data_IF_915921979127
#
_entry.id   IF_915921979127
#
_cell.length_a   1.000
_cell.length_b   1.000
_cell.length_c   1.000
_cell.angle_alpha   90.00
_cell.angle_beta   90.00
_cell.angle_gamma   90.00
#
_symmetry.space_group_name_H-M   'P 1'
#
loop_
_entity.id
_entity.type
_entity.pdbx_description
1 polymer ?
#
# COMPACT_ATOMS: atom_id res chain seq x y z
N UNK A 1 -0.25 6.67 -73.34
CA UNK A 1 -0.52 5.04 -73.16
C UNK A 1 -0.79 5.07 -71.80
N UNK A 2 -1.46 4.38 -71.53
CA UNK A 2 -1.88 3.77 -70.06
C UNK A 2 -0.97 3.06 -69.48
N UNK A 3 -0.68 2.74 -68.29
CA UNK A 3 0.11 1.98 -67.36
C UNK A 3 -0.86 0.64 -66.91
N UNK A 4 0.21 -0.16 -66.96
CA UNK A 4 -0.60 -1.26 -66.82
C UNK A 4 -1.13 -2.24 -65.71
N UNK A 5 -1.87 -3.09 -65.10
CA UNK A 5 -3.36 -3.27 -64.66
C UNK A 5 -3.02 -3.82 -63.07
N UNK A 6 -3.76 -3.99 -62.56
CA UNK A 6 -4.45 -4.70 -61.24
C UNK A 6 -3.34 -5.71 -61.09
N UNK A 7 -2.75 -5.68 -59.46
CA UNK A 7 -2.21 -6.44 -58.30
C UNK A 7 -3.28 -6.70 -57.68
N UNK A 8 -4.02 -7.82 -57.23
CA UNK A 8 -5.02 -7.76 -56.63
C UNK A 8 -4.13 -8.64 -55.37
N UNK A 9 -3.94 -7.94 -53.91
CA UNK A 9 -3.64 -8.70 -53.04
C UNK A 9 -4.47 -9.40 -52.09
N UNK A 10 -4.68 -10.96 -52.77
CA UNK A 10 -5.46 -11.95 -51.52
C UNK A 10 -4.31 -12.44 -50.87
N UNK A 11 -4.71 -11.46 -49.50
CA UNK A 11 -3.73 -11.98 -48.23
C UNK A 11 -4.83 -13.26 -47.62
N UNK A 12 -4.12 -14.43 -47.31
CA UNK A 12 -5.28 -15.42 -46.71
C UNK A 12 -5.66 -15.33 -45.39
N UNK A 13 -7.12 -15.85 -45.01
CA UNK A 13 -7.62 -15.50 -44.43
C UNK A 13 -7.92 -17.25 -43.56
N UNK A 14 -7.22 -17.74 -42.83
CA UNK A 14 -7.55 -18.35 -41.56
C UNK A 14 -7.13 -19.75 -41.45
N UNK A 15 -6.31 -19.79 -39.70
CA UNK A 15 -6.39 -21.09 -39.28
C UNK A 15 -8.11 -21.28 -38.20
N UNK A 16 -8.17 -22.20 -38.41
CA UNK A 16 -9.39 -22.66 -37.55
C UNK A 16 -8.87 -23.13 -36.20
N UNK A 17 -10.15 -22.78 -34.97
CA UNK A 17 -9.92 -23.41 -33.92
C UNK A 17 -10.29 -25.47 -33.86
N UNK A 18 -9.90 -26.14 -34.15
CA UNK A 18 -10.58 -27.50 -33.57
C UNK A 18 -10.78 -28.11 -32.26
N UNK A 19 -11.79 -27.70 -31.77
CA UNK A 19 -11.84 -28.15 -30.19
C UNK A 19 -12.23 -29.60 -30.53
N UNK A 20 -11.95 -30.20 -29.25
CA UNK A 20 -11.97 -31.51 -28.90
C UNK A 20 -11.33 -31.69 -27.27
N UNK A 21 -12.30 -32.10 -26.59
CA UNK A 21 -12.22 -32.33 -24.71
C UNK A 21 -12.24 -34.37 -24.83
N UNK A 22 -11.59 -34.28 -23.67
CA UNK A 22 -11.72 -35.57 -23.17
C UNK A 22 -11.24 -35.67 -22.07
N UNK A 23 -11.99 -36.07 -20.83
CA UNK A 23 -11.58 -36.29 -19.52
C UNK A 23 -10.75 -37.29 -19.30
N UNK A 24 -10.30 -36.88 -17.97
CA UNK A 24 -9.90 -38.13 -16.84
C UNK A 24 -9.21 -37.15 -15.77
N UNK A 25 -9.58 -37.07 -14.61
CA UNK A 25 -9.57 -37.69 -13.63
C UNK A 25 -9.09 -38.04 -12.78
N UNK A 26 -8.86 -37.88 -12.14
CA UNK A 26 -7.59 -38.59 -10.93
C UNK A 26 -6.51 -39.24 -10.81
N UNK A 27 -5.31 -38.67 -9.90
CA UNK A 27 -4.10 -39.19 -8.84
C UNK A 27 -3.65 -38.16 -8.09
N UNK A 28 -3.88 -38.34 -6.78
CA UNK A 28 -2.95 -37.92 -5.55
C UNK A 28 -1.41 -38.42 -5.22
N UNK A 29 -0.89 -38.04 -5.59
CA UNK A 29 0.76 -38.37 -4.76
C UNK A 29 0.15 -38.10 -3.26
N UNK A 30 -0.51 -38.26 -2.09
CA UNK A 30 0.04 -38.69 -1.24
C UNK A 30 1.28 -39.72 -0.81
N UNK A 31 1.70 -39.03 -0.10
CA UNK A 31 3.12 -40.39 0.72
C UNK A 31 3.11 -40.91 1.54
N UNK A 32 2.94 -41.73 1.94
CA UNK A 32 2.67 -42.29 3.52
C UNK A 32 3.81 -42.23 3.92
N UNK A 33 4.45 -42.02 5.03
CA UNK A 33 5.27 -42.41 6.03
C UNK A 33 4.64 -44.05 6.74
N UNK A 34 6.17 -44.43 7.22
CA UNK A 34 5.67 -45.90 7.30
C UNK A 34 5.29 -45.85 8.95
N UNK A 35 4.80 -47.39 9.17
CA UNK A 35 4.51 -47.65 10.71
C UNK A 35 5.41 -48.39 11.53
N UNK A 36 5.83 -47.94 12.32
CA UNK A 36 6.51 -48.87 13.18
C UNK A 36 5.99 -48.74 14.88
N UNK A 37 4.76 -49.49 15.15
CA UNK A 37 4.68 -49.63 16.35
C UNK A 37 5.23 -51.22 16.52
N UNK A 38 5.67 -51.42 17.76
CA UNK A 38 5.71 -52.62 18.82
C UNK A 38 5.14 -52.20 20.11
N UNK A 39 4.38 -52.25 20.81
CA UNK A 39 3.46 -52.21 22.40
C UNK A 39 4.00 -53.55 22.51
N UNK A 40 5.14 -53.97 23.29
CA UNK A 40 5.33 -54.65 24.41
C UNK A 40 4.06 -54.43 25.88
N UNK A 41 3.43 -55.50 25.94
CA UNK A 41 2.63 -55.72 27.12
C UNK A 41 3.29 -56.61 27.98
N UNK A 42 4.07 -56.83 29.14
CA UNK A 42 3.95 -57.61 30.06
C UNK A 42 3.44 -57.06 31.09
N UNK A 43 2.11 -57.04 32.05
CA UNK A 43 2.00 -56.90 33.53
C UNK A 43 3.12 -57.96 34.27
N UNK A 44 3.86 -57.42 34.70
CA UNK A 44 3.59 -58.49 36.56
C UNK A 44 4.03 -57.83 37.77
N UNK A 45 3.64 -58.39 38.79
CA UNK A 45 3.26 -57.84 39.78
C UNK A 45 4.78 -58.78 40.83
N UNK A 46 5.14 -58.18 41.46
CA UNK A 46 6.05 -58.58 43.08
C UNK A 46 7.14 -57.54 43.00
N UNK A 47 7.10 -57.04 44.56
CA UNK A 47 7.58 -56.37 45.07
C UNK A 47 9.43 -56.72 44.86
N UNK A 48 10.42 -55.35 45.12
CA UNK A 48 11.21 -55.48 46.37
C UNK A 48 11.41 -54.02 46.51
N UNK A 49 11.60 -53.09 48.01
CA UNK A 49 12.35 -52.10 48.23
C UNK A 49 13.79 -51.70 47.77
N UNK A 50 14.16 -50.70 47.16
CA UNK A 50 14.87 -50.05 47.45
C UNK A 50 14.85 -48.30 47.99
N UNK A 51 15.44 -48.42 49.33
CA UNK A 51 15.59 -46.90 49.78
C UNK A 51 16.98 -46.03 48.73
N UNK A 52 16.40 -44.79 48.35
CA UNK A 52 17.68 -43.84 48.29
C UNK A 52 17.28 -42.67 48.86
N UNK A 53 17.43 -42.24 49.79
CA UNK A 53 17.73 -40.58 49.85
C UNK A 53 18.96 -39.57 49.37
N UNK A 54 18.29 -38.64 48.46
CA UNK A 54 18.81 -37.64 47.92
C UNK A 54 18.12 -36.77 46.93
N UNK A 55 18.64 -35.68 47.50
CA UNK A 55 17.92 -34.27 46.55
C UNK A 55 16.94 -34.00 46.31
N UNK A 56 16.31 -32.83 47.13
CA UNK A 56 14.83 -32.04 46.73
C UNK A 56 15.22 -30.85 45.56
N UNK A 57 15.31 -31.63 44.72
CA UNK A 57 15.74 -30.63 43.05
C UNK A 57 14.50 -30.32 43.67
N UNK A 58 13.91 -29.15 43.87
CA UNK A 58 12.66 -27.89 43.34
C UNK A 58 12.71 -27.88 41.63
N UNK A 59 12.17 -28.82 41.40
CA UNK A 59 11.73 -29.07 39.58
C UNK A 59 10.79 -27.78 39.73
N UNK A 60 11.18 -26.61 38.54
CA UNK A 60 10.55 -25.25 38.66
C UNK A 60 9.16 -26.01 37.66
N UNK A 61 7.95 -25.60 37.81
CA UNK A 61 7.30 -26.35 37.26
C UNK A 61 7.41 -25.57 35.65
N UNK A 62 7.36 -26.79 35.02
CA UNK A 62 7.83 -26.48 33.46
C UNK A 62 6.39 -26.24 32.86
N UNK A 63 6.03 -25.28 32.31
CA UNK A 63 5.41 -24.54 31.78
C UNK A 63 5.13 -24.94 30.18
N UNK A 64 4.25 -26.37 30.42
CA UNK A 64 3.72 -26.92 28.95
C UNK A 64 3.43 -25.96 28.08
N UNK A 65 4.51 -25.72 27.23
CA UNK A 65 3.88 -25.08 26.21
C UNK A 65 2.94 -25.61 25.51
N UNK A 66 1.86 -25.41 25.97
CA UNK A 66 0.21 -25.25 25.75
C UNK A 66 -0.05 -24.79 23.93
N UNK A 67 0.87 -25.30 23.59
CA UNK A 67 0.37 -24.96 21.85
C UNK A 67 -1.03 -23.97 21.38
N UNK A 68 -1.27 -23.31 21.87
CA UNK A 68 -2.43 -22.69 21.73
C UNK A 68 -1.70 -22.17 20.03
N UNK A 69 -2.24 -23.51 19.47
CA UNK A 69 -2.87 -23.15 17.86
C UNK A 69 -4.30 -22.18 18.07
N UNK A 70 -4.06 -20.72 17.27
CA UNK A 70 -4.97 -19.56 17.44
C UNK A 70 -5.91 -20.14 16.91
N UNK A 71 -7.40 -20.75 17.48
CA UNK A 71 -8.45 -21.42 16.55
C UNK A 71 -8.99 -19.67 16.51
N UNK A 72 -8.85 -18.93 15.49
CA UNK A 72 -9.11 -17.75 15.18
C UNK A 72 -9.76 -18.46 14.13
N UNK A 73 -11.10 -19.06 14.22
CA UNK A 73 -12.70 -18.93 13.67
C UNK A 73 -12.96 -17.73 14.06
N UNK A 74 -12.52 -16.46 13.21
CA UNK A 74 -12.80 -15.10 13.39
C UNK A 74 -13.45 -15.89 11.36
N UNK A 75 -14.98 -15.26 11.52
CA UNK A 75 -15.46 -15.33 10.22
C UNK A 75 -14.73 -14.65 9.12
N UNK A 76 -13.28 -14.67 8.62
CA UNK A 76 -12.44 -14.34 7.26
C UNK A 76 -13.17 -14.07 6.70
N UNK A 77 -14.40 -12.78 6.23
CA UNK A 77 -14.54 -12.01 5.72
C UNK A 77 -13.46 -12.17 4.15
N UNK A 78 -13.71 -12.99 3.40
CA UNK A 78 -12.49 -13.77 2.13
C UNK A 78 -12.59 -12.39 1.75
N UNK A 79 -11.23 -11.68 1.87
CA UNK A 79 -10.42 -10.36 1.16
C UNK A 79 -10.51 -11.15 -0.02
N UNK A 80 -11.25 -10.29 -1.22
CA UNK A 80 -10.85 -10.66 -3.02
C UNK A 80 -9.66 -9.96 -3.27
N UNK A 81 -8.28 -10.97 -3.26
CA UNK A 81 -7.44 -10.27 -3.17
C UNK A 81 -6.73 -10.95 -4.15
N UNK A 82 -6.42 -10.09 -5.43
CA UNK A 82 -5.85 -10.08 -6.65
C UNK A 82 -4.32 -9.91 -7.43
N UNK A 83 -3.80 -10.47 -7.47
CA UNK A 83 -2.05 -10.54 -7.49
C UNK A 83 -1.56 -10.90 -9.03
N UNK A 84 -1.60 -10.08 -9.63
CA UNK A 84 -0.70 -9.94 -11.21
C UNK A 84 0.72 -9.95 -11.11
N UNK A 85 1.12 -11.08 -11.78
CA UNK A 85 2.68 -11.64 -11.39
C UNK A 85 2.96 -11.01 -12.74
N UNK A 86 4.83 -10.95 -12.90
CA UNK A 86 5.11 -10.66 -14.31
C UNK A 86 4.70 -11.01 -15.03
N UNK A 87 5.03 -10.66 -16.61
CA UNK A 87 4.65 -11.07 -17.79
C UNK A 87 3.37 -11.37 -18.04
N UNK A 88 2.28 -11.09 -17.20
CA UNK A 88 1.02 -11.46 -17.07
C UNK A 88 0.57 -9.95 -17.95
N UNK A 89 -0.64 -10.31 -18.90
CA UNK A 89 -0.67 -9.50 -19.55
C UNK A 89 -2.62 -9.92 -19.57
N UNK A 90 -3.13 -9.08 -18.20
CA UNK A 90 -4.75 -9.24 -18.15
C UNK A 90 -5.58 -7.68 -18.81
N UNK A 91 -6.15 -7.86 -19.45
CA UNK A 91 -7.40 -7.33 -20.47
C UNK A 91 -8.68 -8.09 -19.92
N UNK A 92 -9.54 -6.11 -19.82
CA UNK A 92 -10.78 -6.69 -19.26
C UNK A 92 -11.90 -5.54 -18.35
N UNK A 93 -12.61 -5.72 -17.39
CA UNK A 93 -12.69 -5.53 -16.28
C UNK A 93 -12.61 -6.02 -15.12
N UNK A 94 -12.17 -5.59 -14.18
CA UNK A 94 -11.50 -5.96 -12.85
C UNK A 94 -12.40 -5.64 -11.52
N UNK A 95 -13.77 -5.77 -10.81
CA UNK A 95 -15.07 -5.27 -10.03
C UNK A 95 -14.57 -6.20 -8.60
N UNK A 96 -14.83 -5.85 -7.51
CA UNK A 96 -15.39 -6.32 -6.42
C UNK A 96 -14.12 -6.87 -5.54
N UNK A 97 -12.64 -6.52 -6.02
CA UNK A 97 -11.23 -6.63 -5.34
C UNK A 97 -11.33 -6.18 -4.54
N UNK A 98 -10.92 -6.56 -2.97
CA UNK A 98 -10.45 -5.35 -2.02
C UNK A 98 -9.14 -4.89 -2.07
N UNK A 99 -8.23 -5.84 -2.28
CA UNK A 99 -6.70 -5.54 -2.51
C UNK A 99 -5.88 -5.65 -3.57
N UNK A 100 -5.54 -5.09 -5.08
CA UNK A 100 -4.91 -5.31 -5.86
C UNK A 100 -3.46 -5.29 -6.43
N UNK A 101 -2.81 -5.86 -6.84
CA UNK A 101 -1.19 -6.15 -6.48
C UNK A 101 -0.89 -6.18 -8.35
N UNK A 102 -0.08 -4.95 -8.66
CA UNK A 102 0.25 -5.29 -10.00
C UNK A 102 1.66 -5.19 -10.01
N UNK A 103 2.02 -6.17 -11.29
CA UNK A 103 3.46 -5.89 -11.30
C UNK A 103 3.78 -6.71 -12.46
N UNK A 104 2.67 -6.44 -13.85
CA UNK A 104 2.48 -7.00 -15.14
C UNK A 104 2.07 -5.76 -16.04
N UNK A 105 1.52 -6.16 -16.84
CA UNK A 105 0.83 -5.53 -17.83
C UNK A 105 -0.52 -5.45 -17.51
N UNK A 106 -1.46 -4.31 -17.31
CA UNK A 106 -2.99 -4.26 -17.37
C UNK A 106 -3.64 -3.23 -17.99
N UNK A 107 -4.37 -3.70 -18.79
CA UNK A 107 -5.39 -2.88 -19.40
C UNK A 107 -6.56 -3.45 -19.29
N UNK A 108 -7.12 -2.61 -18.39
CA UNK A 108 -8.79 -2.56 -17.43
C UNK A 108 -9.03 -1.40 -17.03
N UNK A 109 -10.47 -1.54 -16.80
CA UNK A 109 -11.15 -0.74 -16.14
C UNK A 109 -11.23 -1.86 -14.37
N UNK A 110 -10.66 -1.09 -13.40
CA UNK A 110 -10.41 -1.70 -12.14
C UNK A 110 -11.42 -0.72 -11.23
N UNK A 111 -11.92 -1.66 -10.19
CA UNK A 111 -12.46 -1.07 -9.19
C UNK A 111 -12.54 -1.82 -8.23
N UNK A 112 -11.23 -1.59 -7.47
CA UNK A 112 -10.76 -2.03 -6.08
C UNK A 112 -10.82 -1.01 -4.99
N UNK A 113 -10.83 -1.14 -3.76
CA UNK A 113 -10.56 -0.83 -2.22
C UNK A 113 -9.25 -0.50 -2.67
N UNK A 114 -8.19 -1.46 -2.14
CA UNK A 114 -6.65 -0.77 -2.30
C UNK A 114 -6.31 -1.05 -3.55
N UNK A 115 -5.34 -0.21 -4.04
CA UNK A 115 -4.45 -0.70 -5.34
C UNK A 115 -2.69 -0.08 -5.21
N UNK A 116 -2.42 -1.04 -5.16
CA UNK A 116 -0.60 -1.39 -5.25
C UNK A 116 -0.09 -1.50 -6.62
N UNK A 117 0.67 -0.84 -7.25
CA UNK A 117 1.22 -0.94 -8.11
C UNK A 117 2.43 -1.07 -8.13
N UNK A 118 3.37 -1.88 -8.48
CA UNK A 118 4.74 -2.45 -8.02
C UNK A 118 5.56 -1.36 -9.04
N UNK A 119 6.75 -1.49 -9.20
CA UNK A 119 7.59 -0.88 -10.22
C UNK A 119 7.46 -1.30 -11.47
N UNK A 120 7.76 -2.54 -11.99
CA UNK A 120 7.43 -3.31 -12.98
C UNK A 120 5.61 -3.27 -14.02
N UNK A 121 5.12 -2.43 -12.68
CA UNK A 121 3.81 -2.71 -13.47
C UNK A 121 3.56 -1.53 -14.22
N UNK A 122 2.61 -2.06 -15.45
CA UNK A 122 2.42 -1.00 -16.50
C UNK A 122 0.80 -0.98 -16.41
N UNK A 123 -0.08 -0.03 -16.00
CA UNK A 123 -1.48 0.24 -16.09
C UNK A 123 -1.75 0.75 -16.82
N UNK A 124 -2.45 0.74 -17.84
CA UNK A 124 -3.37 1.31 -18.61
C UNK A 124 -4.97 1.29 -18.97
N UNK A 125 -5.57 2.30 -18.30
CA UNK A 125 -7.32 2.16 -18.67
C UNK A 125 -7.24 3.36 -17.47
N UNK A 126 -9.02 2.70 -16.85
CA UNK A 126 -9.33 4.00 -15.95
C UNK A 126 -9.60 3.01 -14.40
N UNK A 127 -8.74 3.67 -13.19
CA UNK A 127 -9.09 2.96 -11.98
C UNK A 127 -9.68 4.04 -11.16
N UNK A 128 -10.59 2.83 -10.21
CA UNK A 128 -11.43 3.85 -9.37
C UNK A 128 -11.10 2.99 -8.21
N UNK A 129 -10.73 3.85 -7.01
CA UNK A 129 -10.22 3.28 -5.99
C UNK A 129 -10.20 4.12 -4.63
N UNK A 130 -10.06 3.87 -3.56
CA UNK A 130 -10.18 4.71 -2.25
C UNK A 130 -8.73 4.56 -1.84
N UNK A 131 -7.90 3.64 -1.96
CA UNK A 131 -6.88 3.74 -1.57
C UNK A 131 -5.77 3.72 -2.78
N UNK A 132 -4.89 4.17 -3.18
CA UNK A 132 -3.53 3.75 -4.20
C UNK A 132 -2.72 4.13 -3.64
N UNK A 133 -1.54 3.26 -4.23
CA UNK A 133 -0.21 3.41 -4.39
C UNK A 133 0.46 2.62 -5.27
N UNK A 134 1.49 4.21 -6.09
CA UNK A 134 1.92 3.74 -7.42
C UNK A 134 3.50 3.50 -7.50
N UNK A 135 4.14 2.75 -7.67
CA UNK A 135 5.42 2.61 -7.72
C UNK A 135 5.94 2.45 -8.64
N UNK A 136 4.99 2.16 -10.24
CA UNK A 136 5.08 1.60 -11.74
C UNK A 136 4.48 2.96 -12.30
N UNK A 137 4.43 2.81 -13.36
CA UNK A 137 3.68 3.29 -14.23
C UNK A 137 1.95 3.66 -14.82
N UNK A 138 1.43 4.55 -14.70
CA UNK A 138 0.25 4.45 -14.88
C UNK A 138 -0.53 5.44 -16.13
N UNK A 139 -1.13 4.89 -16.44
CA UNK A 139 -1.54 5.50 -17.84
C UNK A 139 -3.08 5.70 -17.95
N UNK A 140 -3.94 6.56 -18.24
CA UNK A 140 -4.98 6.69 -18.11
C UNK A 140 -6.09 7.90 -17.05
N UNK A 141 -6.87 7.29 -16.57
CA UNK A 141 -8.08 8.17 -16.02
C UNK A 141 -7.82 7.71 -14.21
N UNK A 142 -7.43 8.12 -12.90
CA UNK A 142 -7.30 7.44 -11.72
C UNK A 142 -8.48 8.30 -10.78
N UNK A 143 -9.25 7.87 -10.63
CA UNK A 143 -10.03 8.33 -9.32
C UNK A 143 -9.40 7.65 -8.06
N UNK A 144 -9.70 8.35 -7.06
CA UNK A 144 -9.13 7.97 -5.80
C UNK A 144 -9.72 8.69 -4.83
N UNK A 145 -11.06 7.94 -3.97
CA UNK A 145 -11.42 8.93 -3.13
C UNK A 145 -11.01 9.29 -1.41
N UNK A 146 -10.29 8.50 -1.01
CA UNK A 146 -9.22 9.04 0.39
C UNK A 146 -7.85 9.36 -0.23
N UNK A 147 -7.18 8.39 -0.11
CA UNK A 147 -5.05 9.14 -0.38
C UNK A 147 -4.87 8.32 -1.86
N UNK A 148 -4.00 9.00 -2.81
CA UNK A 148 -3.12 8.61 -3.46
C UNK A 148 -1.84 9.12 -2.83
N UNK A 149 -0.82 7.75 -2.69
CA UNK A 149 0.34 8.01 -2.73
C UNK A 149 1.04 7.17 -4.18
N UNK A 150 2.60 8.70 -4.18
CA UNK A 150 3.20 8.06 -5.04
C UNK A 150 4.48 7.97 -4.94
N UNK A 151 4.99 7.00 -4.92
CA UNK A 151 6.10 6.72 -4.48
C UNK A 151 7.44 6.75 -5.38
N UNK A 152 8.86 7.12 -5.62
CA UNK A 152 9.77 7.32 -5.53
C UNK A 152 9.96 6.74 -7.24
N UNK A 153 9.69 5.98 -7.51
CA UNK A 153 9.64 5.16 -8.81
C UNK A 153 8.08 5.95 -9.70
N UNK A 154 6.93 5.85 -8.79
CA UNK A 154 5.71 6.26 -10.02
C UNK A 154 6.00 7.15 -10.81
N UNK A 155 5.42 7.09 -12.14
CA UNK A 155 4.70 7.69 -13.38
C UNK A 155 3.55 7.86 -13.42
N UNK A 156 2.58 8.70 -13.27
CA UNK A 156 1.24 8.60 -13.42
C UNK A 156 0.90 10.06 -14.91
N UNK A 157 0.55 9.48 -15.78
CA UNK A 157 0.10 10.25 -16.94
C UNK A 157 -1.27 10.23 -17.23
N UNK A 158 -1.76 11.20 -17.65
CA UNK A 158 -2.97 11.66 -17.62
C UNK A 158 -4.40 12.25 -16.39
N UNK A 159 -5.20 11.81 -16.54
CA UNK A 159 -6.44 12.74 -15.60
C UNK A 159 -6.29 11.79 -14.35
N UNK A 160 -6.02 12.64 -13.07
CA UNK A 160 -6.29 12.32 -11.90
C UNK A 160 -7.36 13.12 -10.74
N UNK A 161 -7.86 12.43 -10.59
CA UNK A 161 -8.92 12.70 -9.25
C UNK A 161 -8.30 12.30 -7.74
N UNK A 162 -8.20 13.07 -6.90
CA UNK A 162 -7.77 12.34 -5.48
C UNK A 162 -8.80 13.18 -4.02
N UNK A 163 -9.18 12.79 -3.32
CA UNK A 163 -9.23 13.17 -1.65
C UNK A 163 -7.77 14.20 -1.76
N UNK A 164 -6.54 13.33 -1.26
CA UNK A 164 -5.33 13.47 -0.04
C UNK A 164 -4.41 12.73 -1.32
N UNK A 165 -3.48 13.71 -1.47
CA UNK A 165 -2.32 13.18 -2.43
C UNK A 165 -1.03 13.24 -1.90
N UNK A 166 -0.27 12.05 -1.42
CA UNK A 166 0.96 12.49 -1.25
C UNK A 166 1.78 11.84 -2.13
N UNK A 167 3.19 12.72 -1.77
CA UNK A 167 4.23 12.56 -3.36
C UNK A 167 5.33 12.20 -2.18
N UNK A 168 6.10 10.74 -2.88
CA UNK A 168 7.60 11.00 -2.12
C UNK A 168 8.71 11.38 -3.12
N UNK A 169 9.93 11.48 -3.21
CA UNK A 169 10.65 12.11 -3.62
C UNK A 169 11.09 11.49 -5.09
N UNK A 170 11.07 12.14 -6.37
CA UNK A 170 11.39 11.26 -7.44
C UNK A 170 9.60 10.86 -8.18
N UNK A 171 8.71 10.76 -7.67
CA UNK A 171 7.59 10.74 -7.97
C UNK A 171 7.31 11.48 -9.15
N UNK A 172 6.88 11.72 -10.19
CA UNK A 172 6.57 12.00 -11.69
C UNK A 172 4.87 12.12 -11.96
N UNK A 173 3.99 13.21 -11.88
CA UNK A 173 2.97 13.42 -12.59
C UNK A 173 2.57 14.44 -13.66
N UNK A 174 2.21 14.00 -14.67
CA UNK A 174 1.86 14.65 -16.04
C UNK A 174 0.71 14.36 -16.46
N UNK A 175 -0.09 15.54 -16.53
CA UNK A 175 -1.77 15.28 -16.85
C UNK A 175 -2.21 16.11 -16.54
N UNK A 176 -3.65 16.29 -16.32
CA UNK A 176 -5.02 16.78 -15.33
C UNK A 176 -5.17 16.53 -13.80
N UNK A 177 -4.61 17.04 -13.15
CA UNK A 177 -5.19 16.81 -11.72
C UNK A 177 -6.22 18.11 -11.17
N UNK A 178 -6.95 17.32 -10.76
CA UNK A 178 -7.94 17.83 -10.00
C UNK A 178 -8.48 17.05 -8.39
N UNK A 179 -8.50 17.84 -7.73
CA UNK A 179 -8.63 17.24 -5.93
C UNK A 179 -10.14 17.17 -6.20
N UNK A 180 -10.62 16.39 -5.18
CA UNK A 180 -11.82 15.69 -5.34
C UNK A 180 -12.37 16.47 -4.12
N UNK A 181 -13.20 17.33 -3.83
CA UNK A 181 -14.11 17.72 -2.65
C UNK A 181 -14.27 17.54 -1.51
N UNK A 182 -13.34 16.99 -1.16
CA UNK A 182 -13.88 15.69 0.25
C UNK A 182 -13.96 17.12 1.63
N UNK A 183 -14.92 17.78 1.52
CA UNK A 183 -15.25 18.82 2.66
C UNK A 183 -15.36 17.84 3.96
N UNK A 184 -13.99 17.94 4.42
CA UNK A 184 -13.16 17.50 5.79
C UNK A 184 -12.42 18.79 6.27
N UNK A 185 -13.59 19.87 6.49
CA UNK A 185 -12.72 20.59 7.02
C UNK A 185 -12.05 20.19 8.60
N UNK A 186 -10.93 20.00 8.70
CA UNK A 186 -9.72 20.05 9.95
C UNK A 186 -10.53 21.17 10.81
N UNK A 187 -10.93 20.52 12.49
CA UNK A 187 -10.77 21.80 13.20
C UNK A 187 -9.65 21.02 14.16
N UNK A 188 -8.47 22.13 13.09
CA UNK A 188 -7.52 22.72 13.89
C UNK A 188 -7.38 23.86 14.44
N UNK A 189 -7.98 24.80 14.56
CA UNK A 189 -7.75 25.89 15.41
C UNK A 189 -6.27 25.59 15.89
N UNK A 190 -5.34 25.33 15.35
CA UNK A 190 -4.13 26.65 15.63
C UNK A 190 -4.53 26.74 17.47
N UNK A 191 -3.49 25.86 18.36
CA UNK A 191 -2.72 27.14 18.94
C UNK A 191 -2.29 28.30 19.57
N UNK A 192 -3.33 29.04 20.60
CA UNK A 192 -3.81 29.94 21.06
C UNK A 192 -2.84 29.64 22.29
N UNK A 193 -1.11 30.09 22.17
CA UNK A 193 0.07 30.51 22.80
C UNK A 193 -0.12 31.06 24.15
N UNK A 194 0.02 29.82 24.87
CA UNK A 194 1.10 30.07 26.03
C UNK A 194 1.86 31.03 26.23
N UNK A 195 1.25 32.39 26.99
CA UNK A 195 2.04 33.59 26.83
C UNK A 195 1.46 34.85 26.98
N UNK A 196 0.72 34.92 28.31
CA UNK A 196 0.54 36.57 28.73
C UNK A 196 0.67 36.63 29.77
N UNK A 197 2.25 36.93 30.11
CA UNK A 197 2.74 37.41 31.23
C UNK A 197 1.69 38.67 31.50
N UNK A 198 0.89 38.49 32.48
CA UNK A 198 -0.46 39.11 33.54
C UNK A 198 1.28 39.86 34.35
N UNK A 199 2.54 40.65 33.64
CA UNK A 199 3.00 41.73 34.81
C UNK A 199 2.13 42.90 34.85
N UNK A 200 1.64 42.98 36.40
CA UNK A 200 0.96 44.23 36.83
C UNK A 200 2.12 44.96 37.14
N UNK A 201 2.32 45.68 36.15
CA UNK A 201 3.64 47.17 36.23
C UNK A 201 2.75 48.63 36.12
N UNK A 202 2.02 48.84 37.06
CA UNK A 202 1.24 50.58 36.70
C UNK A 202 2.87 51.14 36.95
N UNK A 203 3.58 51.67 35.73
CA UNK A 203 4.27 52.81 35.56
C UNK A 203 3.39 54.18 35.21
N UNK A 204 3.08 54.70 36.51
CA UNK A 204 2.29 55.92 36.39
C UNK A 204 3.17 57.24 35.69
N UNK A 205 2.93 57.88 34.60
CA UNK A 205 3.67 59.48 33.99
C UNK A 205 4.61 60.01 35.20
N UNK A 206 5.12 60.54 34.84
CA UNK A 206 5.34 61.87 33.66
C UNK A 206 6.76 62.53 33.87
N UNK A 207 6.88 63.09 32.58
CA UNK A 207 7.72 64.73 32.53
C UNK A 207 9.07 64.43 32.46
N UNK A 208 9.92 65.44 31.88
CA UNK A 208 11.13 65.59 31.74
C UNK A 208 12.25 65.36 31.76
N UNK A 209 13.65 65.36 30.46
CA UNK A 209 14.34 67.08 30.38
C UNK A 209 15.52 66.82 29.28
N UNK A 210 15.55 67.23 28.25
CA UNK A 210 16.54 68.31 27.73
C UNK A 210 17.25 66.62 26.67
N UNK A 211 17.47 66.80 25.75
CA UNK A 211 19.14 68.07 25.16
C UNK A 211 18.74 68.43 23.92
N UNK A 212 18.95 69.64 23.71
CA UNK A 212 19.75 70.72 22.39
C UNK A 212 20.55 69.96 20.88
N UNK A 213 19.95 69.86 19.72
CA UNK A 213 20.46 69.37 18.70
C UNK A 213 21.27 70.92 18.10
N UNK A 214 21.95 71.46 18.14
CA UNK A 214 22.65 72.37 17.24
C UNK A 214 23.35 71.96 16.37
N UNK A 215 22.82 72.26 15.50
CA UNK A 215 23.34 71.82 13.87
C UNK A 215 23.84 73.30 13.25
N UNK A 216 25.08 73.66 14.08
CA UNK A 216 26.07 74.59 13.17
C UNK A 216 26.39 74.77 12.47
N UNK A 217 27.02 74.92 11.29
CA UNK A 217 27.53 75.70 9.99
C UNK A 217 28.53 74.45 9.41
N UNK A 218 28.59 74.99 8.19
CA UNK A 218 29.12 74.33 7.18
C UNK A 218 29.16 74.91 5.29
N UNK A 219 29.21 75.50 5.32
CA UNK A 219 30.25 76.13 3.82
C UNK A 219 29.94 75.22 2.72
N UNK A 220 29.75 75.59 1.72
CA UNK A 220 30.44 76.35 0.40
C UNK A 220 29.59 76.65 -0.75
N UNK A 221 29.88 78.05 -1.17
CA UNK A 221 29.23 78.49 -2.83
C UNK A 221 30.24 77.79 -4.15
N UNK A 222 29.36 77.77 -4.85
CA UNK A 222 30.02 77.06 -6.50
C UNK A 222 28.92 78.06 -7.40
N UNK A 223 29.54 79.35 -7.75
CA UNK A 223 29.32 79.76 -9.31
C UNK A 223 30.59 79.16 -9.59
#
# INVERSE_FOLDING_TARGET
>A
MFKRPKGVSESDPAPAPEASGARAAEANPTQTPPDINPEERDRDNSGTRVITPSYQARKPPVRTLQSTAPSSSASVAHAANLHVGRGLKLEGKIQSCDSLVIEGDVQATIESGTLTISETGDVRGEATVDEAEVNGKFDGTLTVKKCLTINSSGRVTGTVRYGELKVEQGGQVSGEIRAAEDTKSDDRQETARIGSKSGNGDIKSDATRSDSNENGTRTASMI
#
